data_IF_066561329582
#
_entry.id   IF_066561329582
#
_cell.length_a   1.000
_cell.length_b   1.000
_cell.length_c   1.000
_cell.angle_alpha   90.00
_cell.angle_beta   90.00
_cell.angle_gamma   90.00
#
_symmetry.space_group_name_H-M   'P 1'
#
loop_
_entity.id
_entity.type
_entity.pdbx_description
1 polymer ?
#
# COMPACT_ATOMS: atom_id res chain seq x y z
N UNK A 1 35.90 -56.62 8.06
CA UNK A 1 35.26 -55.46 7.74
C UNK A 1 35.29 -54.03 8.25
N UNK A 2 36.31 -53.65 8.25
CA UNK A 2 36.59 -52.95 8.89
C UNK A 2 36.38 -51.52 8.57
N UNK A 3 35.23 -50.66 8.99
CA UNK A 3 34.83 -49.22 9.54
C UNK A 3 36.17 -48.16 9.54
N UNK A 4 36.25 -47.36 8.74
CA UNK A 4 37.12 -46.01 8.87
C UNK A 4 35.79 -44.99 8.73
N UNK A 5 36.58 -44.04 9.48
CA UNK A 5 35.82 -42.77 10.31
C UNK A 5 36.46 -42.13 9.52
N UNK A 6 35.01 -40.94 9.02
CA UNK A 6 35.52 -39.77 8.33
C UNK A 6 35.59 -38.64 9.12
N UNK A 7 36.99 -38.39 8.78
CA UNK A 7 37.50 -36.34 9.36
C UNK A 7 37.10 -35.33 9.15
N UNK A 8 36.18 -35.39 10.34
CA UNK A 8 35.76 -33.44 9.81
C UNK A 8 36.72 -32.21 9.91
N UNK A 9 36.59 -31.83 8.61
CA UNK A 9 37.42 -30.37 7.92
C UNK A 9 37.03 -29.18 9.08
N UNK A 10 38.05 -28.81 9.75
CA UNK A 10 37.11 -27.36 10.68
C UNK A 10 37.62 -26.30 9.89
N UNK A 11 36.75 -25.30 9.19
CA UNK A 11 37.25 -24.38 8.84
C UNK A 11 37.50 -23.33 9.73
N UNK A 12 38.61 -22.63 10.00
CA UNK A 12 39.00 -22.10 11.72
C UNK A 12 38.79 -20.42 10.04
N UNK A 13 38.28 -19.30 10.19
CA UNK A 13 38.03 -18.48 10.09
C UNK A 13 38.86 -17.37 10.80
N UNK A 14 39.96 -16.94 9.94
CA UNK A 14 41.13 -16.08 10.36
C UNK A 14 40.34 -14.26 10.58
N UNK A 15 40.03 -14.13 11.69
CA UNK A 15 39.89 -12.55 12.01
C UNK A 15 40.82 -11.59 11.90
N UNK A 16 40.62 -10.41 10.65
CA UNK A 16 41.67 -9.64 10.38
C UNK A 16 41.42 -8.39 11.47
N UNK A 17 42.14 -7.87 12.52
CA UNK A 17 41.89 -7.00 12.98
C UNK A 17 42.72 -6.00 12.31
N UNK A 18 42.36 -4.55 12.22
CA UNK A 18 43.07 -3.65 11.73
C UNK A 18 42.38 -2.58 12.82
N UNK A 19 43.52 -2.13 13.29
CA UNK A 19 43.94 -1.24 13.95
C UNK A 19 43.81 0.44 12.97
N UNK A 20 43.54 1.02 13.64
CA UNK A 20 43.09 2.28 13.10
C UNK A 20 43.87 3.32 14.46
N UNK A 21 44.83 3.94 13.98
CA UNK A 21 45.85 4.77 15.17
C UNK A 21 44.83 6.17 14.90
N UNK A 22 44.73 6.28 16.85
CA UNK A 22 44.22 7.68 16.73
C UNK A 22 45.62 8.85 16.64
N UNK A 23 45.14 9.70 15.72
CA UNK A 23 46.20 11.25 16.16
C UNK A 23 44.94 12.37 16.44
N UNK A 24 45.28 12.51 17.60
CA UNK A 24 44.13 13.73 18.51
C UNK A 24 44.95 15.10 17.87
N UNK A 25 43.91 15.64 17.70
CA UNK A 25 44.01 17.50 17.24
C UNK A 25 42.83 17.99 17.92
N UNK A 26 42.51 18.43 18.69
CA UNK A 26 41.83 19.55 20.05
C UNK A 26 41.89 20.57 19.27
N UNK A 27 40.77 21.17 18.55
CA UNK A 27 40.47 22.37 18.18
C UNK A 27 38.96 22.60 18.60
N UNK A 28 39.16 22.94 19.98
CA UNK A 28 37.88 23.92 20.51
C UNK A 28 37.17 25.20 19.09
N UNK A 29 35.78 24.52 18.70
CA UNK A 29 35.18 25.67 18.01
C UNK A 29 33.96 25.15 18.22
N UNK A 30 33.30 26.43 19.17
CA UNK A 30 31.90 26.41 19.40
C UNK A 30 31.12 26.28 17.73
N UNK A 31 31.06 25.61 17.00
CA UNK A 31 29.84 25.32 16.14
C UNK A 31 28.57 25.00 16.60
N UNK A 32 27.66 25.93 16.82
CA UNK A 32 26.34 25.51 16.43
C UNK A 32 26.10 24.17 16.16
N UNK A 33 25.15 23.14 16.35
CA UNK A 33 24.84 22.13 15.55
C UNK A 33 23.74 22.33 14.49
N UNK A 34 24.30 22.69 13.34
CA UNK A 34 23.43 22.60 12.24
C UNK A 34 23.44 21.69 12.02
N UNK A 35 21.79 20.96 12.16
CA UNK A 35 21.83 19.42 11.75
C UNK A 35 21.67 19.34 10.08
N UNK A 36 23.41 18.83 9.61
CA UNK A 36 23.06 18.52 8.06
C UNK A 36 21.51 18.59 7.58
N UNK A 37 22.02 19.33 6.58
CA UNK A 37 20.09 19.23 5.39
C UNK A 37 20.38 17.17 5.18
N UNK A 38 19.15 16.93 5.40
CA UNK A 38 19.16 15.50 5.04
C UNK A 38 18.92 15.25 3.52
N UNK A 39 20.25 14.74 2.92
CA UNK A 39 20.40 14.38 1.05
C UNK A 39 19.20 14.01 0.98
N UNK A 40 19.36 15.54 -0.26
CA UNK A 40 17.38 15.62 -1.19
C UNK A 40 17.42 14.44 -1.68
N UNK A 41 16.78 13.56 -1.33
CA UNK A 41 15.80 12.52 -1.96
C UNK A 41 15.10 12.79 -3.11
N UNK A 42 15.54 12.58 -4.30
CA UNK A 42 14.51 13.39 -5.73
C UNK A 42 13.53 12.94 -5.83
N UNK A 43 13.62 11.45 -5.13
CA UNK A 43 11.97 10.44 -5.23
C UNK A 43 10.69 11.14 -4.11
N UNK A 44 11.85 11.61 -3.35
CA UNK A 44 11.08 12.42 -2.22
C UNK A 44 9.88 13.80 -2.79
N UNK A 45 10.61 14.82 -3.29
CA UNK A 45 10.53 15.83 -4.48
C UNK A 45 9.10 15.19 -5.40
N UNK A 46 9.70 14.08 -5.88
CA UNK A 46 8.72 13.63 -7.10
C UNK A 46 8.05 12.79 -6.82
N UNK A 47 7.53 12.13 -5.79
CA UNK A 47 6.34 11.35 -4.90
C UNK A 47 5.30 12.30 -4.81
N UNK A 48 5.96 13.52 -3.27
CA UNK A 48 5.07 14.22 -3.01
C UNK A 48 4.12 15.23 -4.20
N UNK A 49 5.12 15.49 -5.51
CA UNK A 49 4.22 16.14 -6.08
C UNK A 49 3.33 15.30 -7.37
N UNK A 50 4.05 14.22 -7.36
CA UNK A 50 2.70 13.33 -8.30
C UNK A 50 1.42 12.73 -7.54
N UNK A 51 1.51 12.63 -6.10
CA UNK A 51 0.48 12.38 -5.61
C UNK A 51 0.06 13.36 -4.84
N UNK A 52 -0.34 14.48 -4.84
CA UNK A 52 -0.77 15.32 -4.06
C UNK A 52 -2.25 15.53 -4.69
N UNK A 53 -3.03 15.91 -3.92
CA UNK A 53 -4.71 15.69 -4.54
C UNK A 53 -5.06 16.70 -5.42
N UNK A 54 -4.26 18.03 -5.63
CA UNK A 54 -4.52 18.87 -6.42
C UNK A 54 -4.36 18.47 -8.01
N UNK A 55 -3.04 17.18 -8.02
CA UNK A 55 -2.74 17.21 -9.18
C UNK A 55 -2.90 15.55 -9.31
N UNK A 56 -3.46 14.62 -8.87
CA UNK A 56 -4.30 13.82 -9.03
C UNK A 56 -5.21 13.25 -10.02
N UNK A 57 -5.51 14.59 -10.40
CA UNK A 57 -6.63 14.58 -11.30
C UNK A 57 -6.00 15.00 -12.89
N UNK A 58 -4.72 15.13 -12.62
CA UNK A 58 -4.16 15.66 -14.03
C UNK A 58 -3.45 14.32 -14.92
N UNK A 59 -3.27 13.56 -14.25
CA UNK A 59 -2.64 12.15 -14.38
C UNK A 59 -3.43 10.97 -14.93
N UNK A 60 -4.44 11.17 -15.58
CA UNK A 60 -5.48 10.12 -16.08
C UNK A 60 -5.47 9.44 -15.67
N UNK A 61 -7.04 8.38 -16.09
CA UNK A 61 -7.46 7.16 -15.77
C UNK A 61 -5.86 5.80 -15.58
N UNK A 62 -5.08 5.96 -16.16
CA UNK A 62 -4.29 4.91 -16.47
C UNK A 62 -2.61 5.06 -15.51
N UNK A 63 -2.70 5.87 -14.51
CA UNK A 63 -1.34 6.54 -14.26
C UNK A 63 -0.85 4.99 -13.26
N UNK A 64 -1.69 4.76 -12.02
CA UNK A 64 -1.54 3.53 -11.48
C UNK A 64 -1.81 1.96 -12.18
N UNK A 65 -2.63 1.84 -13.06
CA UNK A 65 -2.29 0.64 -13.85
C UNK A 65 -0.64 0.47 -14.57
N UNK A 66 -0.08 1.40 -14.95
CA UNK A 66 1.09 1.76 -15.29
C UNK A 66 2.50 1.98 -14.38
N UNK A 67 2.11 1.92 -12.94
CA UNK A 67 3.09 2.47 -12.10
C UNK A 67 4.43 1.41 -12.29
N UNK A 68 5.60 1.56 -12.20
CA UNK A 68 6.75 0.86 -11.87
C UNK A 68 6.53 0.07 -11.51
N UNK A 69 7.00 -1.57 -11.10
CA UNK A 69 6.81 -1.89 -9.60
C UNK A 69 8.25 -1.31 -8.64
N UNK A 70 9.15 -0.99 -9.24
CA UNK A 70 10.01 0.32 -8.48
C UNK A 70 9.94 1.63 -7.69
N UNK A 71 9.02 2.33 -8.72
CA UNK A 71 8.28 3.33 -8.04
C UNK A 71 7.08 2.91 -6.70
N UNK A 72 6.48 1.86 -6.88
CA UNK A 72 5.61 1.29 -6.07
C UNK A 72 6.21 0.74 -4.68
N UNK A 73 7.82 0.11 -4.58
CA UNK A 73 8.65 -0.22 -3.88
C UNK A 73 9.14 1.07 -3.27
N UNK A 74 9.12 2.27 -3.50
CA UNK A 74 9.73 2.93 -3.65
C UNK A 74 8.59 4.42 -2.84
N UNK A 75 7.23 4.37 -2.50
CA UNK A 75 6.53 4.74 -1.84
C UNK A 75 6.71 4.71 -0.51
N UNK A 76 6.52 5.82 0.02
CA UNK A 76 6.50 5.77 1.68
C UNK A 76 5.32 4.73 2.27
N UNK A 77 5.82 3.73 3.28
CA UNK A 77 4.63 2.61 4.03
C UNK A 77 4.00 3.64 5.01
N UNK A 78 2.58 3.34 5.75
CA UNK A 78 1.93 4.20 6.14
C UNK A 78 1.04 4.95 5.68
N UNK A 79 0.91 5.57 4.18
CA UNK A 79 0.75 6.81 3.96
C UNK A 79 -0.50 6.23 3.01
N UNK A 80 -1.69 6.38 2.43
CA UNK A 80 -2.73 6.31 2.03
C UNK A 80 -2.79 6.75 0.57
N UNK A 81 -2.69 6.12 -0.62
CA UNK A 81 -2.77 6.67 -2.36
C UNK A 81 -3.69 6.31 -2.94
N UNK A 82 -4.94 6.80 -2.70
CA UNK A 82 -6.45 6.46 -3.20
C UNK A 82 -6.73 7.29 -4.26
N UNK A 83 -7.01 6.62 -5.53
CA UNK A 83 -7.64 7.44 -6.84
C UNK A 83 -8.84 6.42 -6.85
N UNK A 84 -10.09 7.82 -7.03
CA UNK A 84 -10.97 7.62 -7.29
C UNK A 84 -11.43 8.08 -9.11
N UNK A 85 -11.98 6.63 -9.37
CA UNK A 85 -12.72 6.69 -10.76
C UNK A 85 -14.21 6.77 -10.86
N UNK A 86 -14.82 6.92 -9.55
CA UNK A 86 -16.13 7.41 -9.24
C UNK A 86 -17.04 8.37 -7.66
N UNK A 87 -17.87 8.66 -8.12
CA UNK A 87 -17.81 9.45 -7.10
C UNK A 87 -17.73 9.31 -5.41
N UNK A 88 -16.91 10.14 -4.95
CA UNK A 88 -16.66 10.01 -3.47
C UNK A 88 -17.45 10.66 -2.59
N UNK A 89 -17.94 11.72 -2.72
CA UNK A 89 -18.40 12.27 -1.58
C UNK A 89 -19.71 11.86 -1.05
N UNK A 90 -20.56 10.76 -1.74
CA UNK A 90 -21.70 9.82 -1.05
C UNK A 90 -21.21 8.44 -0.37
N UNK A 91 -19.70 8.30 -0.48
CA UNK A 91 -19.63 7.05 0.10
C UNK A 91 -19.16 7.42 1.69
N UNK A 92 -19.65 6.90 2.66
CA UNK A 92 -19.77 6.51 4.17
C UNK A 92 -18.18 6.47 4.71
N UNK A 93 -17.86 7.63 5.32
CA UNK A 93 -16.39 7.88 6.44
C UNK A 93 -16.42 6.11 6.98
N UNK A 94 -16.67 5.28 7.26
CA UNK A 94 -16.22 4.02 7.63
C UNK A 94 -15.60 3.69 6.76
N UNK A 95 -16.47 3.67 5.60
CA UNK A 95 -15.72 2.71 4.33
C UNK A 95 -14.35 3.72 3.88
N UNK A 96 -14.26 4.64 3.89
CA UNK A 96 -13.43 5.74 3.62
C UNK A 96 -12.01 5.24 4.41
N UNK A 97 -12.28 5.18 5.78
CA UNK A 97 -11.42 5.07 6.67
C UNK A 97 -10.84 3.48 6.25
N UNK A 98 -11.36 2.24 5.33
CA UNK A 98 -11.15 1.17 5.56
C UNK A 98 -10.43 1.34 4.69
N UNK A 99 -10.30 2.06 3.22
CA UNK A 99 -9.66 2.37 2.09
C UNK A 99 -8.31 2.86 2.21
N UNK A 100 -8.48 3.70 3.41
CA UNK A 100 -7.15 4.57 3.70
C UNK A 100 -6.25 3.57 4.70
N UNK A 101 -7.16 2.65 5.66
CA UNK A 101 -6.02 1.48 5.85
C UNK A 101 -5.46 0.14 5.27
N UNK A 102 -6.10 0.22 3.91
CA UNK A 102 -5.93 -0.99 2.86
C UNK A 102 -5.07 -0.46 2.13
N UNK A 103 -5.28 1.10 1.91
CA UNK A 103 -4.09 1.70 0.71
C UNK A 103 -2.92 1.67 1.82
N UNK A 104 -2.84 2.29 3.04
CA UNK A 104 -1.59 2.26 3.85
C UNK A 104 -0.97 0.55 3.99
N UNK A 105 -1.50 0.00 4.43
CA UNK A 105 -1.06 -1.60 4.81
C UNK A 105 -0.62 -2.14 3.00
N UNK A 106 -1.50 -2.25 1.93
CA UNK A 106 -1.27 -3.00 0.92
C UNK A 106 -0.69 -2.31 -0.64
N UNK A 107 -0.49 -0.60 0.16
CA UNK A 107 0.21 -0.20 -1.27
C UNK A 107 -1.34 0.70 -1.85
N UNK A 108 -1.38 1.65 -3.10
CA UNK A 108 -2.12 2.38 -3.84
C UNK A 108 -3.19 1.73 -4.18
N UNK A 109 -4.35 2.18 -4.23
CA UNK A 109 -5.73 1.30 -4.32
C UNK A 109 -6.50 2.31 -5.54
N UNK A 110 -7.31 2.14 -6.78
CA UNK A 110 -8.09 2.85 -7.12
C UNK A 110 -9.42 1.81 -7.11
N UNK A 111 -10.22 3.39 -6.58
CA UNK A 111 -11.97 2.52 -6.67
C UNK A 111 -12.38 2.92 -7.85
N UNK A 112 -12.96 1.92 -8.33
CA UNK A 112 -13.87 1.74 -9.52
C UNK A 112 -14.77 1.50 -9.75
N UNK A 113 -15.92 1.63 -8.45
CA UNK A 113 -17.22 1.98 -8.55
C UNK A 113 -17.57 2.34 -7.09
N UNK A 114 -18.21 2.98 -7.00
CA UNK A 114 -19.60 3.85 -5.39
C UNK A 114 -21.14 3.58 -5.63
N UNK A 115 -21.31 4.66 -6.11
CA UNK A 115 -22.90 4.65 -6.48
C UNK A 115 -23.40 3.76 -8.06
N UNK A 116 -24.46 3.18 -8.20
CA UNK A 116 -24.79 3.14 -8.94
C UNK A 116 -26.01 3.48 -9.37
N UNK A 117 -26.57 3.74 -10.36
CA UNK A 117 -28.12 4.11 -11.08
C UNK A 117 -28.51 2.49 -11.05
N UNK A 118 -29.88 2.23 -10.77
CA UNK A 118 -30.55 0.63 -11.28
C UNK A 118 -29.83 0.11 -12.78
N UNK A 119 -29.89 0.77 -13.70
CA UNK A 119 -29.51 0.46 -15.12
C UNK A 119 -27.62 0.13 -15.13
N UNK A 120 -27.48 0.67 -14.67
CA UNK A 120 -25.61 0.14 -14.49
C UNK A 120 -26.02 -0.91 -13.48
N UNK A 121 -26.80 -0.96 -12.35
CA UNK A 121 -26.29 -1.96 -11.79
C UNK A 121 -26.45 -3.08 -12.33
N UNK A 122 -27.63 -3.04 -13.16
CA UNK A 122 -28.19 -4.34 -13.73
C UNK A 122 -27.20 -4.79 -14.72
N UNK A 123 -26.73 -3.78 -15.77
CA UNK A 123 -25.45 -4.12 -16.67
C UNK A 123 -24.32 -4.79 -16.05
N UNK A 124 -23.97 -4.38 -14.44
CA UNK A 124 -22.51 -5.15 -13.96
C UNK A 124 -23.29 -6.44 -13.13
N UNK A 125 -24.21 -7.24 -13.64
CA UNK A 125 -24.62 -8.14 -12.87
C UNK A 125 -25.26 -8.18 -11.07
N UNK A 126 -25.17 -6.82 -10.85
CA UNK A 126 -25.68 -6.66 -9.71
C UNK A 126 -27.13 -6.78 -9.46
N UNK A 127 -26.94 -7.19 -7.37
CA UNK A 127 -28.26 -8.39 -7.73
C UNK A 127 -29.29 -6.71 -7.10
N UNK A 128 -30.75 -6.74 -7.02
CA UNK A 128 -31.76 -5.75 -7.18
C UNK A 128 -31.35 -4.77 -5.72
N UNK A 129 -31.39 -5.78 -4.76
CA UNK A 129 -30.99 -5.24 -3.23
C UNK A 129 -28.99 -4.63 -3.63
N UNK A 130 -28.78 -4.18 -4.41
CA UNK A 130 -27.06 -3.88 -4.38
C UNK A 130 -27.26 -2.48 -3.29
N UNK A 131 -26.05 -3.00 -2.55
CA UNK A 131 -25.33 -1.45 -1.38
C UNK A 131 -24.95 -0.47 -2.54
N UNK A 132 -24.20 -0.58 -3.64
CA UNK A 132 -23.96 0.56 -5.01
C UNK A 132 -25.59 0.98 -4.92
N UNK A 133 -26.50 0.39 -5.13
CA UNK A 133 -27.78 1.43 -5.40
C UNK A 133 -28.12 2.78 -3.96
N UNK A 134 -27.20 2.87 -2.82
CA UNK A 134 -27.58 3.53 -1.98
C UNK A 134 -26.25 4.58 -1.87
N UNK A 135 -25.18 4.00 -2.57
CA UNK A 135 -23.57 4.85 -1.95
C UNK A 135 -22.95 3.70 -0.71
N UNK A 136 -23.48 2.41 -0.58
CA UNK A 136 -22.96 1.97 0.66
C UNK A 136 -22.16 0.77 0.25
N UNK A 137 -21.23 0.51 -0.88
CA UNK A 137 -20.26 0.00 -1.33
C UNK A 137 -19.74 0.83 -2.33
N UNK A 138 -17.99 -0.22 -2.71
CA UNK A 138 -17.45 0.21 -2.77
C UNK A 138 -16.42 -0.98 -3.40
N UNK A 139 -16.21 -0.92 -4.92
CA UNK A 139 -15.88 -1.95 -5.76
C UNK A 139 -13.89 -1.43 -6.23
N UNK A 140 -12.62 -1.56 -5.94
CA UNK A 140 -11.91 -1.54 -5.64
C UNK A 140 -10.74 -1.81 -6.20
N UNK A 141 -9.43 -2.07 -6.61
CA UNK A 141 -8.30 -2.54 -6.97
C UNK A 141 -6.62 -2.16 -6.22
N UNK A 142 -5.89 -2.91 -5.77
CA UNK A 142 -4.72 -3.14 -4.84
C UNK A 142 -3.96 -2.98 -6.01
N UNK A 143 -3.08 -1.84 -6.21
CA UNK A 143 -1.75 -2.39 -7.17
C UNK A 143 -0.38 -2.89 -6.41
N UNK A 144 -0.38 -2.91 -5.52
CA UNK A 144 0.65 -3.69 -4.10
C UNK A 144 0.35 -4.94 -3.92
N UNK A 145 1.05 -5.39 -3.38
CA UNK A 145 0.39 -7.15 -2.59
C UNK A 145 -0.46 -6.85 -2.08
N UNK A 146 -1.38 -8.13 -2.64
CA UNK A 146 -2.99 -8.21 -1.63
C UNK A 146 -2.77 -9.41 -0.94
N UNK A 147 -1.86 -9.91 -0.19
CA UNK A 147 -1.70 -10.81 0.28
C UNK A 147 -2.05 -10.40 1.67
N UNK A 148 -2.87 -11.53 2.21
CA UNK A 148 -4.21 -11.18 3.71
C UNK A 148 -4.63 -10.25 3.58
N UNK A 149 -5.24 -9.46 2.59
CA UNK A 149 -6.05 -8.65 2.37
C UNK A 149 -7.47 -8.66 2.29
N UNK A 150 -8.08 -10.49 2.59
CA UNK A 150 -8.95 -10.90 1.80
C UNK A 150 -9.32 -10.85 3.94
N UNK A 151 -8.34 -11.34 4.68
CA UNK A 151 -8.26 -12.13 5.92
C UNK A 151 -8.26 -10.53 6.90
N UNK A 152 -7.62 -9.16 6.36
CA UNK A 152 -7.91 -8.17 7.02
C UNK A 152 -9.50 -7.31 6.87
N UNK A 153 -9.68 -7.30 5.75
CA UNK A 153 -11.54 -7.20 5.61
C UNK A 153 -12.23 -7.66 6.49
N UNK A 154 -12.16 -8.94 6.64
CA UNK A 154 -12.93 -10.18 7.17
C UNK A 154 -12.56 -9.70 8.83
N UNK A 155 -11.46 -9.26 9.28
CA UNK A 155 -11.14 -8.58 10.85
C UNK A 155 -11.87 -7.12 11.12
N UNK A 156 -12.20 -6.37 9.62
CA UNK A 156 -12.55 -5.05 9.59
C UNK A 156 -14.02 -4.76 10.25
N UNK A 157 -14.52 -3.99 11.74
CA UNK A 157 -15.84 -4.27 12.14
C UNK A 157 -16.66 -2.92 11.17
N UNK A 158 -16.02 -2.49 10.44
CA UNK A 158 -16.81 -1.44 9.51
C UNK A 158 -17.05 -1.98 8.57
N UNK A 159 -16.92 -2.87 7.68
CA UNK A 159 -17.03 -3.95 6.80
C UNK A 159 -18.19 -5.03 7.14
N UNK A 160 -19.25 -5.07 6.68
CA UNK A 160 -20.28 -5.71 6.65
C UNK A 160 -20.03 -7.21 5.24
N UNK A 161 -20.37 -6.75 4.09
CA UNK A 161 -20.11 -7.66 2.81
C UNK A 161 -18.55 -7.16 2.25
N UNK A 162 -17.79 -8.77 1.94
CA UNK A 162 -17.10 -7.99 1.26
C UNK A 162 -16.84 -9.55 0.61
N UNK A 163 -16.04 -9.28 -0.81
CA UNK A 163 -15.53 -10.32 -1.59
C UNK A 163 -14.31 -10.12 -2.69
N UNK A 164 -13.64 -10.81 -3.18
CA UNK A 164 -12.52 -10.84 -4.28
C UNK A 164 -13.31 -11.44 -5.56
N UNK A 165 -13.17 -10.27 -6.42
CA UNK A 165 -13.72 -10.94 -7.45
C UNK A 165 -12.47 -11.72 -8.53
N UNK A 166 -13.00 -12.17 -9.58
CA UNK A 166 -11.46 -13.64 -10.22
C UNK A 166 -10.83 -12.02 -11.13
N UNK A 167 -11.48 -10.83 -11.37
CA UNK A 167 -10.78 -9.73 -12.14
C UNK A 167 -10.11 -9.07 -11.24
N UNK A 168 -9.55 -9.52 -9.97
CA UNK A 168 -8.43 -8.80 -9.34
C UNK A 168 -9.19 -7.66 -8.56
N UNK A 169 -10.46 -7.18 -8.78
CA UNK A 169 -11.50 -6.52 -7.88
C UNK A 169 -11.67 -6.82 -6.43
N UNK A 170 -11.99 -6.03 -5.46
CA UNK A 170 -12.57 -6.21 -4.61
C UNK A 170 -13.38 -5.65 -4.41
N UNK A 171 -15.05 -5.95 -3.60
CA UNK A 171 -16.05 -5.36 -3.09
C UNK A 171 -15.81 -5.52 -1.27
N UNK A 172 -16.42 -4.20 -1.19
CA UNK A 172 -16.56 -3.68 0.58
C UNK A 172 -17.60 -3.14 0.71
N UNK A 173 -19.09 -3.60 1.37
CA UNK A 173 -20.18 -2.54 1.80
C UNK A 173 -20.30 -2.62 3.43
N UNK A 174 -21.41 -2.17 3.54
CA UNK A 174 -21.34 -1.66 4.92
C UNK A 174 -22.90 -2.40 5.50
N UNK A 175 -23.61 -3.65 4.40
CA UNK A 175 -24.56 -4.06 5.47
C UNK A 175 -24.38 -5.12 6.52
N UNK A 176 -24.82 -6.71 6.24
CA UNK A 176 -24.70 -7.33 7.53
C UNK A 176 -23.67 -8.31 6.71
N UNK A 177 -22.77 -8.76 7.92
CA UNK A 177 -21.31 -9.65 7.52
C UNK A 177 -21.73 -10.53 6.88
N UNK A 178 -20.59 -10.58 5.56
CA UNK A 178 -20.78 -11.88 4.45
C UNK A 178 -20.23 -11.74 3.72
N UNK A 179 -19.81 -12.60 3.12
CA UNK A 179 -18.84 -13.30 2.24
C UNK A 179 -19.22 -14.07 0.84
N UNK A 180 -18.61 -14.07 -0.10
CA UNK A 180 -19.58 -14.55 -1.43
C UNK A 180 -18.55 -15.14 -2.67
#
# INVERSE_FOLDING_TARGET
MTMLPLRGVVFRAKSAALAVALFGLAFANSATAGTLPEPANPWKRLGAHLFDEEHAHLLGDSLFDKINPLVLAAMPRGKAYIQYKAPANCVPERLKNVLNRVSAAYGPITVNSTVRSRNANRRAGGREKSYHLSCQAVDFRVHGSASGLLQHLSGSKEVGGFKRYPAGYYHIDTGPRRSW
#
